data_IF_810528189364
#
_entry.id   IF_810528189364
#
_cell.length_a   1.000
_cell.length_b   1.000
_cell.length_c   1.000
_cell.angle_alpha   90.00
_cell.angle_beta   90.00
_cell.angle_gamma   90.00
#
_symmetry.space_group_name_H-M   'P 1'
#
loop_
_entity.id
_entity.type
_entity.pdbx_description
1 polymer ?
#
# COMPACT_ATOMS: atom_id res chain seq x y z
N UNK A 1 10.08 -35.18 22.19
CA UNK A 1 9.49 -33.55 22.26
C UNK A 1 8.51 -33.44 23.17
N UNK A 2 8.41 -32.64 24.17
CA UNK A 2 7.35 -32.49 24.96
C UNK A 2 6.42 -31.91 24.31
N UNK A 3 4.82 -32.03 24.59
CA UNK A 3 3.66 -31.42 24.23
C UNK A 3 3.97 -30.11 24.20
N UNK A 4 4.08 -29.46 25.03
CA UNK A 4 4.61 -27.88 25.02
C UNK A 4 5.39 -27.30 24.27
N UNK A 5 6.51 -28.23 23.72
CA UNK A 5 7.54 -27.85 22.73
C UNK A 5 6.90 -28.04 21.12
N UNK A 6 5.66 -29.01 21.04
CA UNK A 6 5.27 -29.27 19.90
C UNK A 6 4.47 -28.22 19.34
N UNK A 7 3.57 -27.34 20.41
CA UNK A 7 2.39 -26.61 20.75
C UNK A 7 3.24 -25.16 19.82
N UNK A 8 4.37 -25.01 20.82
CA UNK A 8 5.52 -23.51 20.32
C UNK A 8 6.20 -24.02 18.96
N UNK A 9 6.39 -25.46 18.56
CA UNK A 9 6.98 -25.37 17.09
C UNK A 9 6.35 -25.35 16.22
N UNK A 10 4.61 -25.34 16.30
CA UNK A 10 3.80 -24.76 15.13
C UNK A 10 3.08 -23.64 15.56
N UNK A 11 2.70 -22.89 16.25
CA UNK A 11 3.01 -21.62 16.19
C UNK A 11 4.26 -20.91 15.45
N UNK A 12 5.41 -20.90 15.89
CA UNK A 12 6.27 -20.53 14.93
C UNK A 12 6.34 -20.84 14.08
N UNK A 13 5.95 -22.44 13.10
CA UNK A 13 5.95 -22.39 11.66
C UNK A 13 4.64 -21.27 11.54
N UNK A 14 3.81 -21.24 11.89
CA UNK A 14 2.53 -20.42 11.42
C UNK A 14 2.86 -18.97 11.20
N UNK A 15 3.18 -18.62 12.18
CA UNK A 15 3.58 -17.23 12.33
C UNK A 15 4.98 -16.93 11.07
N UNK A 16 5.48 -17.31 10.68
CA UNK A 16 6.91 -17.33 9.94
C UNK A 16 6.05 -17.76 8.41
N UNK A 17 5.06 -18.13 8.48
CA UNK A 17 4.30 -18.92 7.08
C UNK A 17 3.62 -17.85 6.50
N UNK A 18 2.77 -16.85 7.61
CA UNK A 18 2.18 -15.92 7.34
C UNK A 18 2.50 -14.62 7.12
N UNK A 19 3.22 -14.09 7.97
CA UNK A 19 4.24 -12.84 7.87
C UNK A 19 5.27 -13.02 6.32
N UNK A 20 4.50 -13.04 5.61
CA UNK A 20 5.22 -12.91 3.80
C UNK A 20 6.61 -11.69 3.76
N UNK A 21 7.43 -11.76 4.85
CA UNK A 21 8.63 -10.17 5.05
C UNK A 21 9.97 -11.51 4.45
N UNK A 22 10.12 -12.48 3.76
CA UNK A 22 11.57 -12.79 3.50
C UNK A 22 12.32 -12.19 2.92
N UNK A 23 12.49 -11.10 2.68
CA UNK A 23 13.31 -10.00 2.49
C UNK A 23 13.57 -8.26 3.21
N UNK A 24 13.36 -8.44 4.47
CA UNK A 24 13.44 -7.34 5.10
C UNK A 24 14.08 -7.36 6.04
N UNK A 25 15.09 -8.47 6.17
CA UNK A 25 16.25 -9.14 7.46
C UNK A 25 17.52 -9.17 6.88
N UNK A 26 17.31 -7.45 6.32
CA UNK A 26 19.44 -7.15 5.97
C UNK A 26 19.50 -6.21 6.16
N UNK A 27 19.63 -5.41 7.65
CA UNK A 27 19.62 -4.15 8.29
C UNK A 27 19.72 -4.35 9.67
N UNK A 28 19.67 -5.45 10.42
CA UNK A 28 19.43 -5.32 11.83
C UNK A 28 20.09 -5.90 12.57
N UNK A 29 21.48 -5.54 13.34
CA UNK A 29 22.11 -6.77 14.23
C UNK A 29 21.72 -7.13 15.28
N UNK A 30 20.96 -8.29 15.71
CA UNK A 30 20.46 -8.64 16.65
C UNK A 30 18.99 -9.97 16.55
N UNK A 31 19.90 -10.92 16.02
CA UNK A 31 19.92 -12.35 16.61
C UNK A 31 20.44 -13.34 15.94
N UNK A 32 22.22 -13.34 16.46
CA UNK A 32 22.43 -14.77 16.06
C UNK A 32 22.36 -16.07 15.95
N UNK A 33 21.34 -15.95 17.21
CA UNK A 33 21.07 -17.38 17.67
C UNK A 33 19.88 -17.98 16.86
N UNK A 34 18.64 -17.27 16.54
CA UNK A 34 17.91 -17.87 15.57
C UNK A 34 18.59 -18.36 13.91
N UNK A 35 19.21 -17.20 13.21
CA UNK A 35 19.76 -17.28 12.29
C UNK A 35 21.09 -18.72 12.17
N UNK A 36 21.48 -19.27 13.58
CA UNK A 36 22.12 -20.78 13.20
C UNK A 36 21.04 -21.85 13.64
N UNK A 37 20.29 -21.57 14.03
CA UNK A 37 19.34 -23.09 13.97
C UNK A 37 18.25 -22.84 12.61
N UNK A 38 18.09 -22.20 12.22
CA UNK A 38 18.13 -21.77 10.78
C UNK A 38 18.90 -22.60 9.85
N UNK A 39 20.11 -22.16 9.83
CA UNK A 39 21.27 -22.54 8.53
C UNK A 39 21.15 -24.04 8.85
N UNK A 40 20.96 -24.87 10.27
CA UNK A 40 21.02 -26.51 10.27
C UNK A 40 20.20 -26.91 9.59
N UNK A 41 18.70 -26.25 8.98
CA UNK A 41 17.80 -26.85 8.48
C UNK A 41 18.39 -26.65 6.61
N UNK A 42 19.12 -25.63 6.35
CA UNK A 42 19.34 -26.44 4.78
C UNK A 42 20.13 -27.24 4.41
N UNK A 43 20.57 -28.09 5.05
CA UNK A 43 20.80 -29.55 4.62
C UNK A 43 20.27 -30.42 3.92
N UNK A 44 19.18 -30.19 5.50
CA UNK A 44 17.87 -30.95 5.57
C UNK A 44 17.19 -30.84 4.32
N UNK A 45 16.70 -29.43 3.99
CA UNK A 45 16.17 -29.10 2.97
C UNK A 45 16.85 -29.40 1.58
N UNK A 46 17.82 -29.12 1.82
CA UNK A 46 18.84 -29.61 0.36
C UNK A 46 18.80 -30.88 0.13
N UNK A 47 19.05 -32.13 1.15
CA UNK A 47 18.90 -33.67 0.67
C UNK A 47 17.23 -34.02 0.24
N UNK A 48 16.75 -33.18 1.07
CA UNK A 48 15.26 -32.81 0.82
C UNK A 48 14.42 -33.23 -0.87
N UNK A 49 15.17 -32.23 -0.97
CA UNK A 49 15.09 -31.65 -2.77
C UNK A 49 15.69 -32.47 -3.45
N UNK A 50 16.96 -33.17 -2.93
CA UNK A 50 17.98 -34.03 -3.52
C UNK A 50 17.59 -35.57 -4.23
N UNK A 51 16.60 -36.42 -2.83
CA UNK A 51 15.86 -37.11 -3.07
C UNK A 51 14.71 -37.21 -3.75
N UNK A 52 14.20 -35.95 -3.96
CA UNK A 52 12.58 -35.64 -4.83
C UNK A 52 13.41 -35.28 -6.31
N UNK A 53 14.91 -34.98 -6.59
CA UNK A 53 15.32 -35.03 -8.01
C UNK A 53 15.35 -36.16 -8.59
N UNK A 54 16.37 -37.54 -7.52
CA UNK A 54 16.51 -38.62 -7.95
C UNK A 54 15.23 -39.05 -8.31
N UNK A 55 14.19 -39.05 -7.54
CA UNK A 55 12.78 -39.96 -7.93
C UNK A 55 11.98 -39.32 -8.95
N UNK A 56 12.37 -38.40 -9.49
CA UNK A 56 11.84 -37.54 -10.81
C UNK A 56 12.73 -38.48 -11.95
N UNK A 57 14.13 -39.14 -11.91
CA UNK A 57 14.82 -39.38 -13.09
C UNK A 57 14.50 -40.76 -13.52
N UNK A 58 13.59 -41.67 -12.84
CA UNK A 58 13.47 -42.89 -12.42
C UNK A 58 12.39 -43.67 -12.26
N UNK A 59 11.59 -43.16 -13.27
CA UNK A 59 10.01 -43.93 -12.95
C UNK A 59 9.81 -44.91 -13.76
N UNK A 60 9.86 -46.08 -13.55
CA UNK A 60 9.15 -47.35 -13.50
C UNK A 60 10.21 -48.56 -12.38
N UNK A 61 9.07 -48.32 -11.06
CA UNK A 61 8.96 -48.87 -9.97
C UNK A 61 8.37 -48.63 -8.68
N UNK A 62 7.21 -48.96 -8.60
CA UNK A 62 6.37 -49.15 -7.19
C UNK A 62 6.16 -47.96 -6.31
N UNK A 63 5.55 -47.70 -5.82
CA UNK A 63 5.06 -46.45 -4.74
C UNK A 63 4.59 -46.64 -3.84
N UNK A 64 5.13 -48.63 -3.33
CA UNK A 64 4.54 -48.76 -2.07
C UNK A 64 5.22 -49.36 -1.37
N UNK A 65 6.81 -49.44 -2.03
CA UNK A 65 7.97 -49.71 -0.97
C UNK A 65 8.11 -48.85 0.02
N UNK A 66 8.32 -47.48 -0.19
CA UNK A 66 8.97 -46.51 0.77
C UNK A 66 8.13 -46.47 2.00
N UNK A 67 6.48 -46.13 2.08
CA UNK A 67 5.54 -45.97 3.38
C UNK A 67 5.86 -47.14 3.96
N UNK A 68 6.08 -48.14 3.48
CA UNK A 68 6.04 -49.40 4.41
C UNK A 68 7.90 -49.66 5.01
N UNK A 69 8.35 -49.07 4.41
CA UNK A 69 10.38 -48.85 4.93
C UNK A 69 10.02 -48.04 5.64
N UNK A 70 9.45 -46.85 5.77
CA UNK A 70 9.48 -45.88 7.19
C UNK A 70 8.46 -46.32 7.97
N UNK A 71 7.59 -46.76 7.36
CA UNK A 71 6.51 -47.41 8.57
C UNK A 71 7.78 -48.43 9.38
N UNK A 72 8.60 -49.30 8.75
CA UNK A 72 8.84 -50.65 9.27
C UNK A 72 9.91 -50.12 10.08
N UNK A 73 10.89 -49.03 9.54
CA UNK A 73 12.18 -48.18 10.29
C UNK A 73 11.74 -47.17 11.43
N UNK A 74 10.43 -47.08 11.60
CA UNK A 74 9.79 -46.07 12.84
C UNK A 74 9.16 -47.43 13.83
N UNK A 75 8.26 -48.33 13.17
CA UNK A 75 7.81 -49.30 14.20
C UNK A 75 9.06 -50.24 14.60
N UNK A 76 10.49 -50.60 14.06
CA UNK A 76 11.63 -51.05 14.62
C UNK A 76 12.35 -49.99 15.69
N UNK A 77 12.38 -48.58 15.80
CA UNK A 77 13.07 -47.86 16.51
C UNK A 77 12.43 -47.61 17.61
N UNK A 78 10.79 -47.61 17.73
CA UNK A 78 9.95 -47.73 19.05
C UNK A 78 9.57 -48.84 19.23
N UNK A 79 10.45 -50.03 19.19
CA UNK A 79 10.38 -51.38 20.01
C UNK A 79 10.75 -51.48 21.54
N UNK A 80 9.00 -51.10 22.07
CA UNK A 80 8.72 -52.06 23.43
C UNK A 80 7.89 -51.55 24.30
N UNK A 81 7.68 -50.08 24.46
CA UNK A 81 7.45 -49.62 25.65
C UNK A 81 6.27 -48.38 25.70
N UNK A 82 5.47 -48.60 24.16
CA UNK A 82 4.54 -47.83 24.24
C UNK A 82 3.18 -48.16 23.31
N UNK A 83 3.28 -49.44 23.47
CA UNK A 83 1.75 -50.33 22.85
C UNK A 83 0.90 -49.99 23.73
N UNK A 84 0.53 -50.26 24.95
CA UNK A 84 -0.21 -49.30 26.22
C UNK A 84 -0.48 -48.00 26.48
N UNK A 85 0.33 -46.94 25.70
CA UNK A 85 0.19 -45.50 25.84
C UNK A 85 -0.70 -45.08 24.61
N UNK A 86 -0.52 -46.10 23.30
CA UNK A 86 -1.13 -45.34 22.05
C UNK A 86 -2.42 -45.66 22.07
N UNK A 87 -3.09 -46.82 22.30
CA UNK A 87 -4.16 -47.29 22.60
C UNK A 87 -4.99 -45.95 23.62
N UNK A 88 -4.60 -45.58 24.59
CA UNK A 88 -5.12 -44.65 25.66
C UNK A 88 -5.28 -43.25 24.83
N UNK A 89 -4.49 -42.99 23.86
CA UNK A 89 -4.17 -41.53 23.37
C UNK A 89 -5.16 -41.59 22.25
N UNK A 90 -5.18 -43.00 21.39
CA UNK A 90 -5.94 -42.77 20.11
C UNK A 90 -7.67 -42.47 21.19
N UNK A 91 -7.69 -43.31 21.83
CA UNK A 91 -9.16 -43.05 22.78
C UNK A 91 -9.55 -42.08 23.17
N UNK A 92 -8.43 -41.11 23.83
CA UNK A 92 -8.50 -39.46 23.95
C UNK A 92 -8.30 -38.44 22.94
N UNK A 93 -7.99 -38.90 21.84
CA UNK A 93 -8.16 -37.99 20.66
C UNK A 93 -9.45 -38.35 19.90
N UNK A 94 -9.83 -39.60 19.77
CA UNK A 94 -11.56 -40.03 19.43
C UNK A 94 -12.54 -39.43 20.23
N UNK A 95 -12.36 -39.26 21.89
CA UNK A 95 -13.38 -38.63 22.59
C UNK A 95 -13.03 -37.05 22.26
N UNK A 96 -12.37 -36.42 22.13
CA UNK A 96 -11.83 -34.87 21.56
C UNK A 96 -12.24 -34.54 20.54
N UNK A 97 -12.26 -35.45 19.51
CA UNK A 97 -12.95 -35.03 18.15
C UNK A 97 -14.73 -35.06 18.28
N UNK A 98 -14.71 -36.24 18.86
CA UNK A 98 -16.33 -36.24 19.02
C UNK A 98 -17.39 -35.51 19.28
N UNK A 99 -16.47 -34.82 21.38
CA UNK A 99 -16.64 -33.79 21.79
C UNK A 99 -16.19 -32.57 20.91
N UNK A 100 -15.85 -32.24 19.71
CA UNK A 100 -15.90 -30.90 18.74
C UNK A 100 -16.68 -31.50 18.21
N UNK A 101 -17.66 -32.61 17.37
CA UNK A 101 -18.66 -32.95 16.44
C UNK A 101 -20.00 -31.90 16.55
N UNK A 102 -20.23 -31.51 17.87
CA UNK A 102 -21.29 -30.73 18.08
C UNK A 102 -21.40 -28.94 17.82
N UNK A 103 -19.83 -28.59 17.55
CA UNK A 103 -19.60 -27.06 17.53
C UNK A 103 -19.51 -26.66 16.24
N UNK A 104 -20.80 -26.73 15.22
CA UNK A 104 -20.38 -26.29 13.88
C UNK A 104 -19.30 -24.87 14.05
N UNK A 105 -18.34 -25.22 13.26
CA UNK A 105 -17.44 -23.90 12.80
C UNK A 105 -18.37 -22.77 12.37
N UNK A 106 -18.65 -21.86 12.85
CA UNK A 106 -18.68 -20.75 12.65
C UNK A 106 -17.79 -20.04 11.99
N UNK A 107 -17.81 -20.35 10.78
CA UNK A 107 -16.87 -19.43 9.75
C UNK A 107 -16.75 -18.13 10.20
N UNK A 108 -15.07 -17.48 10.49
CA UNK A 108 -15.42 -16.00 10.91
C UNK A 108 -16.05 -14.98 9.61
N UNK A 109 -16.54 -14.14 10.15
CA UNK A 109 -16.86 -13.36 8.85
C UNK A 109 -16.16 -12.57 7.82
N UNK A 110 -15.73 -13.32 7.01
CA UNK A 110 -13.88 -13.21 6.98
C UNK A 110 -13.84 -13.39 5.13
N UNK A 111 -14.27 -12.26 4.72
CA UNK A 111 -13.99 -12.42 3.20
C UNK A 111 -14.52 -13.21 2.01
N UNK A 112 -15.40 -13.19 1.56
CA UNK A 112 -15.49 -14.25 0.41
C UNK A 112 -14.55 -14.15 -0.64
N UNK A 113 -13.82 -14.53 -0.75
CA UNK A 113 -12.41 -14.33 -1.57
C UNK A 113 -13.30 -14.73 -3.14
N UNK A 114 -14.17 -13.70 -4.20
CA UNK A 114 -14.54 -14.03 -5.30
C UNK A 114 -13.56 -13.84 -6.21
N UNK A 115 -12.84 -15.19 -7.12
CA UNK A 115 -12.00 -14.84 -8.16
C UNK A 115 -12.28 -13.49 -9.44
N UNK A 116 -11.51 -12.66 -8.91
CA UNK A 116 -11.35 -11.35 -10.07
C UNK A 116 -11.59 -12.15 -11.44
N UNK A 117 -10.95 -13.21 -11.93
CA UNK A 117 -10.91 -13.32 -13.38
C UNK A 117 -11.92 -14.31 -13.86
N UNK A 118 -12.48 -14.09 -14.72
CA UNK A 118 -13.54 -14.67 -15.76
C UNK A 118 -12.83 -15.84 -16.48
N UNK A 119 -12.85 -17.21 -16.60
CA UNK A 119 -11.68 -17.59 -17.32
C UNK A 119 -12.11 -17.70 -18.98
N UNK A 120 -11.59 -17.39 -19.90
CA UNK A 120 -12.14 -17.21 -21.23
C UNK A 120 -12.74 -18.93 -21.92
N UNK A 121 -13.65 -18.74 -22.88
CA UNK A 121 -14.18 -19.93 -23.01
C UNK A 121 -13.57 -20.01 -24.64
N UNK A 122 -12.69 -20.84 -25.08
CA UNK A 122 -12.49 -20.56 -26.62
C UNK A 122 -12.96 -21.67 -27.50
N UNK A 123 -13.74 -22.40 -26.66
CA UNK A 123 -14.87 -23.51 -27.15
C UNK A 123 -13.47 -24.33 -28.27
N UNK A 124 -13.24 -24.64 -27.50
CA UNK A 124 -11.76 -26.32 -28.23
C UNK A 124 -12.21 -27.44 -27.39
N UNK A 125 -12.92 -26.97 -26.52
CA UNK A 125 -13.53 -28.60 -25.49
C UNK A 125 -13.13 -28.95 -25.05
N UNK A 126 -11.04 -28.73 -24.98
CA UNK A 126 -10.48 -29.66 -23.68
C UNK A 126 -10.24 -28.73 -22.38
N UNK A 127 -10.90 -27.34 -22.48
CA UNK A 127 -10.86 -27.16 -20.44
C UNK A 127 -12.19 -26.65 -20.81
N UNK A 128 -13.38 -26.42 -21.68
CA UNK A 128 -14.24 -25.91 -21.02
C UNK A 128 -15.29 -26.02 -20.36
N UNK A 129 -14.72 -27.59 -20.03
CA UNK A 129 -15.79 -28.03 -18.95
C UNK A 129 -15.36 -27.73 -17.55
N UNK A 130 -14.50 -27.17 -17.23
CA UNK A 130 -13.29 -26.78 -16.18
C UNK A 130 -13.89 -24.95 -16.46
N UNK A 131 -13.56 -24.51 -16.99
CA UNK A 131 -14.00 -23.04 -17.62
C UNK A 131 -15.26 -22.52 -17.05
N UNK A 132 -16.45 -23.63 -17.46
CA UNK A 132 -18.18 -23.53 -17.33
C UNK A 132 -18.13 -23.65 -15.74
N UNK A 133 -17.63 -24.50 -15.28
CA UNK A 133 -17.52 -25.12 -13.86
C UNK A 133 -17.41 -24.04 -12.81
N UNK A 134 -15.69 -23.34 -13.32
CA UNK A 134 -15.19 -22.28 -12.67
C UNK A 134 -16.01 -21.10 -12.74
N UNK A 135 -16.71 -20.45 -14.49
CA UNK A 135 -17.48 -19.39 -14.12
C UNK A 135 -18.50 -19.49 -13.75
N UNK A 136 -19.27 -20.58 -13.88
CA UNK A 136 -20.53 -21.13 -12.63
C UNK A 136 -20.44 -20.93 -11.52
N UNK A 137 -19.39 -21.46 -10.68
CA UNK A 137 -19.42 -20.85 -9.03
C UNK A 137 -19.16 -19.20 -8.80
N UNK A 138 -18.00 -18.67 -9.81
CA UNK A 138 -17.88 -17.01 -9.60
C UNK A 138 -19.25 -16.54 -9.77
N UNK A 139 -20.35 -16.96 -10.95
CA UNK A 139 -21.21 -16.13 -10.61
C UNK A 139 -22.03 -16.48 -9.58
N UNK A 140 -21.76 -17.74 -8.95
CA UNK A 140 -22.93 -18.21 -7.61
C UNK A 140 -22.58 -17.17 -6.73
N UNK A 141 -21.23 -17.26 -6.64
CA UNK A 141 -20.32 -16.32 -5.03
C UNK A 141 -20.84 -14.69 -5.83
N UNK A 142 -20.74 -14.72 -6.94
CA UNK A 142 -20.89 -13.01 -7.05
C UNK A 142 -22.84 -12.65 -6.78
N UNK A 143 -23.33 -13.57 -7.16
CA UNK A 143 -24.83 -13.37 -7.13
C UNK A 143 -24.87 -13.88 -5.48
N UNK A 144 -24.23 -14.33 -4.36
CA UNK A 144 -24.61 -14.91 -3.09
C UNK A 144 -23.84 -13.67 -2.05
N UNK A 145 -22.67 -12.39 -2.66
CA UNK A 145 -22.48 -11.72 -1.93
C UNK A 145 -23.19 -10.64 -1.73
N UNK A 146 -23.29 -10.33 -0.92
CA UNK A 146 -23.93 -9.20 -0.22
C UNK A 146 -23.56 -7.99 -1.40
N UNK A 147 -24.22 -7.34 -1.37
CA UNK A 147 -24.35 -5.87 -2.26
C UNK A 147 -23.48 -5.14 -1.44
N UNK A 148 -22.14 -5.11 -1.24
CA UNK A 148 -21.59 -4.23 -0.26
C UNK A 148 -22.70 -2.99 -0.46
N UNK A 149 -22.68 -2.09 0.84
CA UNK A 149 -23.83 -0.46 0.51
C UNK A 149 -22.27 0.11 0.15
N UNK A 150 -22.59 0.54 -0.97
CA UNK A 150 -21.91 2.04 -2.10
C UNK A 150 -21.56 2.73 -0.56
N UNK A 151 -21.13 3.00 0.03
CA UNK A 151 -20.03 3.74 0.90
C UNK A 151 -20.35 5.59 -0.25
N UNK A 152 -21.13 6.13 0.41
CA UNK A 152 -21.16 7.49 -0.44
C UNK A 152 -20.23 8.33 -0.07
N UNK A 153 -19.25 8.67 -1.15
CA UNK A 153 -17.66 8.93 -0.79
C UNK A 153 -17.94 10.10 0.01
N UNK A 154 -16.48 10.19 0.63
CA UNK A 154 -16.21 11.11 2.09
C UNK A 154 -15.94 12.73 1.15
N UNK A 155 -16.12 13.71 1.35
CA UNK A 155 -15.90 14.68 0.74
C UNK A 155 -14.50 15.33 1.18
N UNK A 156 -13.13 15.27 0.84
CA UNK A 156 -12.23 15.80 1.34
C UNK A 156 -11.60 16.50 0.36
N UNK A 157 -10.31 17.88 1.28
CA UNK A 157 -9.59 18.40 0.71
C UNK A 157 -8.40 17.37 0.39
N UNK A 158 -7.50 17.42 -0.70
CA UNK A 158 -6.67 16.39 -0.67
C UNK A 158 -5.61 17.33 -1.41
N UNK A 159 -4.59 17.05 -1.03
CA UNK A 159 -3.41 17.54 -1.20
C UNK A 159 -2.84 16.35 -1.59
N UNK A 160 -1.92 16.57 -2.39
CA UNK A 160 -0.98 15.45 -3.08
C UNK A 160 0.42 15.30 -2.29
N UNK A 161 0.44 13.86 -1.58
CA UNK A 161 1.87 14.04 -1.23
C UNK A 161 2.73 14.30 -1.08
N UNK A 162 3.65 14.43 -2.19
CA UNK A 162 4.94 14.55 -3.08
C UNK A 162 4.79 16.33 -3.63
N UNK A 163 3.95 16.70 -4.02
CA UNK A 163 4.11 18.40 -4.75
C UNK A 163 3.24 18.89 -4.22
N UNK A 164 2.32 18.79 -2.83
CA UNK A 164 1.23 19.70 -1.94
C UNK A 164 0.01 19.80 -2.93
N UNK A 165 0.13 20.07 -4.15
CA UNK A 165 -1.17 20.04 -5.27
C UNK A 165 -2.18 19.69 -4.58
N UNK A 166 -2.98 20.81 -4.85
CA UNK A 166 -4.82 20.18 -4.41
C UNK A 166 -5.24 19.57 -5.33
N UNK A 167 -6.00 17.92 -5.09
CA UNK A 167 -6.71 17.64 -5.76
C UNK A 167 -8.19 17.71 -5.70
N UNK A 168 -8.62 17.61 -6.98
CA UNK A 168 -9.90 18.40 -7.47
C UNK A 168 -10.69 17.08 -7.98
N UNK A 169 -11.62 16.12 -7.84
CA UNK A 169 -12.03 15.18 -8.81
C UNK A 169 -13.37 15.89 -9.74
N UNK A 170 -13.31 16.03 -10.64
CA UNK A 170 -14.46 16.13 -11.30
C UNK A 170 -14.45 15.52 -12.66
N UNK A 171 -15.72 15.48 -13.30
CA UNK A 171 -15.43 14.66 -14.12
C UNK A 171 -14.50 14.60 -15.63
N UNK A 172 -13.90 13.91 -16.08
CA UNK A 172 -12.98 14.01 -17.49
C UNK A 172 -13.94 14.28 -18.26
N UNK A 173 -13.77 15.08 -19.33
CA UNK A 173 -13.95 14.88 -20.98
C UNK A 173 -12.39 14.61 -21.58
N UNK A 174 -13.24 13.39 -22.46
CA UNK A 174 -11.66 12.84 -23.38
C UNK A 174 -12.37 13.11 -24.96
N UNK A 175 -11.54 13.62 -25.73
CA UNK A 175 -11.65 13.53 -27.04
C UNK A 175 -11.31 11.96 -27.31
N UNK A 176 -12.68 11.36 -27.92
CA UNK A 176 -12.19 10.31 -28.85
C UNK A 176 -12.48 10.72 -30.49
N UNK A 177 -11.59 9.83 -31.13
CA UNK A 177 -11.73 9.98 -32.70
C UNK A 177 -13.06 9.37 -32.98
N UNK A 178 -14.34 10.03 -33.78
CA UNK A 178 -15.09 9.58 -34.02
C UNK A 178 -15.59 9.81 -35.77
N UNK A 179 -15.76 8.81 -36.53
CA UNK A 179 -15.51 8.96 -37.93
C UNK A 179 -15.87 10.29 -38.67
N UNK A 180 -16.57 11.36 -37.92
CA UNK A 180 -16.68 12.78 -38.72
C UNK A 180 -16.24 13.92 -37.71
N UNK A 181 -15.17 13.45 -36.88
CA UNK A 181 -14.21 14.47 -36.12
C UNK A 181 -13.78 14.58 -34.46
N UNK A 182 -13.68 15.05 -33.75
CA UNK A 182 -13.39 14.34 -32.66
C UNK A 182 -15.05 15.33 -31.77
N UNK A 183 -15.20 13.68 -31.19
CA UNK A 183 -16.50 14.21 -29.93
C UNK A 183 -15.83 14.29 -28.31
N UNK A 184 -16.28 15.24 -28.09
CA UNK A 184 -15.82 15.38 -26.86
C UNK A 184 -17.25 14.11 -26.21
N UNK A 185 -16.51 12.84 -24.96
CA UNK A 185 -17.10 12.00 -24.47
C UNK A 185 -16.65 12.15 -22.97
N UNK A 186 -17.67 12.46 -21.91
CA UNK A 186 -17.21 12.16 -20.77
C UNK A 186 -17.15 10.32 -20.50
N UNK A 187 -15.57 10.09 -20.79
CA UNK A 187 -15.23 9.24 -19.97
C UNK A 187 -15.06 8.59 -18.69
N UNK A 188 -14.79 9.70 -17.78
CA UNK A 188 -14.96 9.20 -16.59
C UNK A 188 -15.98 10.28 -15.80
N UNK A 189 -16.72 9.75 -15.15
CA UNK A 189 -17.80 10.20 -14.28
C UNK A 189 -17.94 10.22 -12.84
N UNK A 190 -16.43 9.92 -12.47
CA UNK A 190 -15.99 10.32 -11.29
C UNK A 190 -16.86 9.36 -10.35
N UNK A 191 -17.27 8.18 -10.45
CA UNK A 191 -17.66 7.30 -9.53
C UNK A 191 -16.55 7.06 -8.16
N UNK A 192 -17.33 7.08 -7.21
CA UNK A 192 -16.84 6.49 -5.88
C UNK A 192 -15.33 5.83 -6.17
N UNK A 193 -14.92 6.38 -5.65
CA UNK A 193 -12.93 5.68 -5.94
C UNK A 193 -12.01 6.13 -4.49
N UNK A 194 -11.19 5.01 -4.22
CA UNK A 194 -10.48 5.30 -3.01
C UNK A 194 -8.52 5.43 -3.56
N UNK A 195 -8.45 5.69 -4.82
CA UNK A 195 -7.75 6.29 -5.12
C UNK A 195 -7.19 7.46 -5.98
N UNK A 196 -6.61 8.36 -6.09
CA UNK A 196 -6.46 9.41 -6.75
C UNK A 196 -4.85 9.92 -7.35
N UNK A 197 -5.67 10.08 -8.98
CA UNK A 197 -4.01 10.43 -9.34
C UNK A 197 -3.71 12.18 -9.65
N UNK A 198 -2.59 12.28 -9.46
CA UNK A 198 -2.16 13.57 -9.34
C UNK A 198 -1.46 14.21 -10.68
N UNK A 199 -2.27 15.11 -11.34
CA UNK A 199 -2.15 15.29 -13.20
C UNK A 199 -1.01 16.31 -13.06
N UNK A 200 -0.33 16.84 -11.59
CA UNK A 200 0.99 17.91 -11.81
C UNK A 200 2.46 16.88 -11.72
N UNK A 201 1.76 15.39 -11.02
CA UNK A 201 3.47 14.79 -10.89
C UNK A 201 3.06 13.30 -11.25
N UNK A 202 2.10 12.56 -11.39
CA UNK A 202 1.92 11.14 -11.47
C UNK A 202 1.54 10.44 -10.63
N UNK A 203 1.59 11.37 -9.26
CA UNK A 203 1.66 10.14 -7.92
C UNK A 203 -0.12 9.87 -7.59
N UNK A 204 0.11 8.49 -7.56
CA UNK A 204 -0.93 7.90 -7.97
C UNK A 204 -1.51 7.29 -5.91
N UNK A 205 -2.16 8.10 -5.19
CA UNK A 205 -2.17 8.07 -3.35
C UNK A 205 -3.27 7.64 -2.82
N UNK A 206 -3.87 6.85 -2.14
CA UNK A 206 -5.11 6.01 -1.30
C UNK A 206 -5.15 6.93 -0.35
N UNK A 207 -5.86 7.95 -0.01
CA UNK A 207 -5.86 8.89 1.33
C UNK A 207 -6.62 7.55 2.48
N UNK A 208 -7.44 7.05 2.06
CA UNK A 208 -8.47 6.45 2.81
C UNK A 208 -8.96 4.94 2.27
N UNK A 209 -9.09 4.20 2.94
CA UNK A 209 -9.90 2.59 2.85
C UNK A 209 -11.39 2.46 2.54
N UNK A 210 -11.71 3.96 2.59
CA UNK A 210 -13.44 4.51 2.12
C UNK A 210 -13.11 5.43 0.79
N UNK A 211 -14.34 5.17 -0.24
CA UNK A 211 -14.18 6.27 -1.10
C UNK A 211 -13.72 7.77 -0.51
N UNK A 212 -13.68 8.11 -1.44
CA UNK A 212 -13.37 9.83 -1.03
C UNK A 212 -13.34 9.93 -2.23
N UNK A 213 -13.75 11.65 -2.35
CA UNK A 213 -13.80 12.51 -3.44
C UNK A 213 -13.28 14.02 -2.91
N UNK A 214 -12.44 13.98 -3.81
CA UNK A 214 -11.32 15.76 -3.75
C UNK A 214 -12.30 16.37 -4.38
N UNK A 215 -12.25 17.76 -2.64
CA UNK A 215 -13.05 18.63 -3.08
C UNK A 215 -12.33 20.49 -3.05
N UNK A 216 -12.35 21.11 -3.82
CA UNK A 216 -11.99 22.51 -3.06
C UNK A 216 -12.16 22.91 -1.94
N UNK A 217 -12.89 22.86 -1.38
CA UNK A 217 -13.40 22.78 0.14
C UNK A 217 -14.25 22.13 0.39
N UNK A 218 -14.47 21.45 2.04
CA UNK A 218 -15.54 20.81 2.67
C UNK A 218 -16.78 22.24 2.95
N UNK A 219 -17.88 21.58 2.98
CA UNK A 219 -19.25 22.29 2.75
C UNK A 219 -19.32 22.18 3.73
N UNK A 220 -19.31 21.73 5.29
CA UNK A 220 -20.05 20.84 5.79
C UNK A 220 -19.35 21.35 7.27
N UNK A 221 -19.60 22.23 8.64
CA UNK A 221 -19.06 22.22 9.31
C UNK A 221 -19.25 21.47 10.48
N UNK A 222 -18.15 20.61 11.18
CA UNK A 222 -18.46 19.77 12.43
C UNK A 222 -19.10 20.66 13.49
N UNK A 223 -19.89 19.58 14.38
CA UNK A 223 -20.34 20.18 15.86
C UNK A 223 -19.40 20.83 16.72
N UNK A 224 -18.45 19.83 16.79
CA UNK A 224 -17.42 20.37 17.37
C UNK A 224 -15.91 21.15 16.85
N UNK A 225 -15.88 21.62 15.88
CA UNK A 225 -15.13 22.61 15.61
C UNK A 225 -14.95 23.67 16.18
N UNK A 226 -13.80 23.41 16.59
CA UNK A 226 -13.14 24.87 17.52
C UNK A 226 -12.61 26.35 16.83
N UNK A 227 -12.40 25.57 15.31
CA UNK A 227 -11.95 26.81 14.59
C UNK A 227 -12.89 27.33 13.84
N UNK A 228 -13.06 28.31 13.64
CA UNK A 228 -13.88 29.47 12.46
C UNK A 228 -13.13 29.93 11.45
N UNK A 229 -13.38 29.54 10.25
CA UNK A 229 -12.56 30.04 8.88
C UNK A 229 -12.67 31.61 8.50
N UNK A 230 -13.89 32.08 9.67
CA UNK A 230 -14.49 33.05 9.39
C UNK A 230 -13.59 34.20 10.19
N UNK A 231 -12.73 33.46 11.35
CA UNK A 231 -12.35 34.11 12.77
C UNK A 231 -10.52 34.23 12.27
N UNK A 232 -9.98 33.76 11.55
CA UNK A 232 -8.53 34.08 11.29
C UNK A 232 -8.77 35.12 11.25
N UNK A 233 -7.29 35.82 12.15
CA UNK A 233 -7.54 37.37 11.36
C UNK A 233 -6.63 37.22 10.30
N UNK A 234 -7.23 37.79 9.20
CA UNK A 234 -6.68 38.34 7.99
C UNK A 234 -6.27 39.74 8.80
N UNK A 235 -4.76 39.95 8.73
CA UNK A 235 -3.72 41.17 9.80
C UNK A 235 -3.69 41.88 8.21
N UNK A 236 -4.91 42.01 7.52
CA UNK A 236 -5.03 43.38 6.67
C UNK A 236 -3.58 44.52 6.54
N UNK A 237 -3.27 44.19 6.09
CA UNK A 237 -1.77 45.45 6.05
C UNK A 237 -2.10 46.24 5.33
N UNK A 238 -2.11 47.43 5.71
CA UNK A 238 -2.53 49.06 4.90
C UNK A 238 -1.35 49.11 4.28
N UNK A 239 -1.53 50.07 3.38
CA UNK A 239 -0.96 50.79 2.73
C UNK A 239 0.35 51.80 2.93
N UNK A 240 0.36 51.77 4.30
CA UNK A 240 1.08 52.73 4.87
C UNK A 240 1.77 52.01 6.04
N UNK A 241 1.42 50.54 6.29
CA UNK A 241 2.37 49.85 6.80
C UNK A 241 3.00 49.14 5.83
N UNK A 242 2.79 49.10 4.40
CA UNK A 242 3.53 48.31 3.05
C UNK A 242 4.57 49.15 2.88
N UNK A 243 3.90 50.69 2.57
CA UNK A 243 5.01 51.78 2.59
C UNK A 243 6.43 51.81 3.25
N UNK A 244 6.36 51.51 4.78
CA UNK A 244 7.05 51.98 5.80
C UNK A 244 7.53 50.73 5.90
N UNK A 245 7.41 49.05 4.95
CA UNK A 245 8.27 48.00 5.03
C UNK A 245 9.20 48.53 3.53
N UNK A 246 8.33 48.76 2.91
CA UNK A 246 9.34 49.21 1.34
C UNK A 246 10.39 50.60 1.74
N UNK A 247 10.12 51.57 2.65
CA UNK A 247 11.15 52.29 2.86
C UNK A 247 12.57 51.69 3.85
N UNK A 248 11.88 50.75 4.66
CA UNK A 248 12.41 50.28 5.32
C UNK A 248 13.87 49.21 4.24
N UNK A 249 13.26 48.82 3.69
CA UNK A 249 13.98 47.81 2.92
C UNK A 249 15.08 48.10 1.96
N UNK A 250 14.69 49.02 1.83
CA UNK A 250 14.86 50.18 0.24
C UNK A 250 16.29 50.74 1.34
N UNK A 251 16.20 51.26 2.47
CA UNK A 251 17.61 51.54 3.55
C UNK A 251 18.50 51.01 3.63
N UNK A 252 17.39 49.31 3.88
CA UNK A 252 18.61 48.44 4.71
C UNK A 252 19.41 48.38 3.42
N UNK A 253 18.78 48.03 2.12
CA UNK A 253 19.70 47.41 0.78
C UNK A 253 20.38 48.11 -0.43
N UNK A 254 20.11 49.31 0.18
CA UNK A 254 21.18 50.20 -0.47
C UNK A 254 21.49 49.81 -2.13
N UNK A 255 22.71 49.86 -2.41
CA UNK A 255 23.06 49.32 -3.40
C UNK A 255 23.49 48.02 -3.68
N UNK A 256 22.84 46.54 -2.99
CA UNK A 256 22.59 45.94 -3.17
C UNK A 256 21.82 45.58 -4.71
N UNK A 257 22.89 44.50 -5.10
CA UNK A 257 22.92 44.11 -6.72
C UNK A 257 22.13 42.64 -6.84
N UNK A 258 20.98 42.28 -7.26
CA UNK A 258 20.67 41.17 -7.50
C UNK A 258 21.12 40.81 -9.41
N UNK A 259 21.46 39.37 -9.16
CA UNK A 259 21.76 38.44 -10.81
C UNK A 259 20.39 38.05 -10.90
N UNK A 260 20.58 38.34 -12.66
CA UNK A 260 19.36 38.00 -13.49
C UNK A 260 19.14 36.41 -13.62
N UNK A 261 20.10 36.10 -14.05
CA UNK A 261 20.45 34.78 -14.66
C UNK A 261 19.85 33.52 -14.25
N UNK A 262 19.14 32.93 -14.63
CA UNK A 262 19.24 31.70 -14.18
C UNK A 262 20.27 30.89 -14.01
N UNK A 263 20.13 29.98 -12.80
CA UNK A 263 20.97 29.00 -12.50
C UNK A 263 21.54 28.20 -13.26
N UNK A 264 21.23 27.66 -14.06
CA UNK A 264 21.69 27.15 -15.54
C UNK A 264 23.00 27.92 -16.49
N UNK A 265 22.75 28.86 -15.88
CA UNK A 265 23.44 30.15 -16.63
C UNK A 265 24.51 30.30 -16.08
N UNK A 266 25.17 29.38 -14.65
CA UNK A 266 26.03 29.48 -14.00
C UNK A 266 27.08 28.93 -14.17
N UNK A 267 28.06 29.66 -14.97
CA UNK A 267 29.45 28.94 -15.54
C UNK A 267 30.65 29.81 -15.15
N UNK A 268 31.76 29.27 -15.41
CA UNK A 268 32.57 29.91 -14.73
C UNK A 268 33.46 31.01 -15.86
N UNK A 269 33.38 32.03 -15.86
CA UNK A 269 33.42 33.63 -16.37
C UNK A 269 32.43 33.97 -17.19
N UNK A 270 31.21 33.36 -17.46
CA UNK A 270 30.35 33.58 -18.23
C UNK A 270 29.62 34.94 -17.55
N UNK A 271 30.01 35.58 -16.37
CA UNK A 271 29.15 36.15 -15.95
C UNK A 271 29.60 38.21 -16.48
N UNK A 272 28.76 38.99 -16.35
CA UNK A 272 29.64 39.77 -16.77
C UNK A 272 28.56 41.42 -15.79
N UNK A 273 29.06 42.50 -15.80
CA UNK A 273 28.79 43.70 -15.02
C UNK A 273 26.81 44.08 -15.15
N UNK A 274 26.42 43.86 -16.71
CA UNK A 274 25.31 43.15 -17.16
C UNK A 274 23.94 42.57 -16.64
N UNK A 275 25.17 41.41 -16.00
CA UNK A 275 24.05 40.39 -15.68
C UNK A 275 23.53 40.93 -14.21
N UNK A 276 23.58 41.87 -13.18
CA UNK A 276 23.45 42.72 -12.40
C UNK A 276 22.48 43.79 -12.25
N UNK A 277 21.78 43.69 -11.38
CA UNK A 277 20.83 44.94 -11.17
C UNK A 277 20.54 45.15 -10.03
N UNK A 278 20.87 46.57 -9.56
CA UNK A 278 20.21 47.27 -8.24
C UNK A 278 18.99 47.03 -7.96
N UNK A 279 18.75 45.97 -6.58
CA UNK A 279 17.67 45.77 -6.29
C UNK A 279 16.62 46.91 -6.80
N UNK A 280 16.80 47.75 -5.30
CA UNK A 280 16.15 49.09 -5.29
C UNK A 280 15.86 49.96 -6.64
N UNK A 281 16.45 49.67 -7.82
CA UNK A 281 16.17 50.38 -9.09
C UNK A 281 14.63 49.35 -9.75
N UNK A 282 14.42 48.21 -8.83
CA UNK A 282 13.31 47.32 -9.45
C UNK A 282 12.23 46.79 -8.94
N UNK A 283 11.14 47.64 -9.04
CA UNK A 283 9.88 47.85 -7.94
C UNK A 283 8.85 46.89 -8.01
N UNK A 284 9.36 46.15 -9.01
CA UNK A 284 8.65 44.07 -8.76
C UNK A 284 9.50 43.50 -7.80
N UNK A 285 10.45 43.51 -8.01
CA UNK A 285 11.58 42.89 -7.10
C UNK A 285 11.30 43.14 -6.09
N UNK A 286 10.90 44.55 -5.59
CA UNK A 286 11.06 45.53 -4.32
C UNK A 286 9.77 45.01 -3.75
N UNK A 287 8.94 44.91 -4.66
CA UNK A 287 7.39 44.41 -3.88
C UNK A 287 7.38 42.98 -4.05
N UNK A 288 8.09 42.17 -4.15
CA UNK A 288 8.16 40.43 -3.80
C UNK A 288 8.52 41.05 -2.69
N UNK A 289 9.69 41.43 -2.32
CA UNK A 289 10.32 41.52 -0.94
C UNK A 289 9.45 41.78 0.38
N UNK A 290 9.01 42.88 -0.11
CA UNK A 290 8.04 43.63 1.02
C UNK A 290 7.22 42.53 1.45
N UNK A 291 6.62 42.05 0.17
CA UNK A 291 5.18 41.09 0.31
C UNK A 291 6.00 39.92 1.14
N UNK A 292 7.20 39.00 0.90
CA UNK A 292 7.85 37.65 1.76
C UNK A 292 8.30 38.46 3.07
N UNK A 293 8.52 39.60 3.18
CA UNK A 293 9.35 40.21 4.85
C UNK A 293 7.79 40.59 5.70
N UNK A 294 6.87 40.61 4.96
CA UNK A 294 5.50 41.02 5.61
C UNK A 294 5.17 39.58 5.97
N UNK A 295 4.67 38.59 5.32
CA UNK A 295 4.03 37.39 5.39
C UNK A 295 5.49 36.60 6.73
N UNK A 296 6.79 36.82 6.56
CA UNK A 296 7.86 36.70 7.78
C UNK A 296 7.42 37.33 9.36
N UNK A 297 7.32 38.32 9.07
CA UNK A 297 6.82 38.89 10.28
C UNK A 297 5.63 38.48 10.87
N UNK A 298 4.40 37.66 9.97
CA UNK A 298 2.97 37.70 10.29
C UNK A 298 3.07 36.00 10.91
N UNK A 299 4.17 35.40 10.51
CA UNK A 299 4.54 33.57 10.99
C UNK A 299 5.13 33.91 12.31
N UNK A 300 5.80 35.45 12.61
CA UNK A 300 6.48 35.51 14.01
C UNK A 300 5.42 36.00 15.50
N UNK A 301 4.90 36.37 15.00
CA UNK A 301 3.82 36.73 16.02
C UNK A 301 2.57 35.14 16.67
N UNK A 302 2.83 34.15 15.54
CA UNK A 302 1.99 33.44 16.35
C UNK A 302 2.56 32.34 17.38
#
# INVERSE_FOLDING_TARGET
>A
MTPERATAYRALLSQALFDGDFYAVRGRQGDKAIANRFYNLIPLIADLKKADRAEENDMNTTEIGLRDQVAKLLADRIGHGLREKTESVAAEVVALLTAAGEAQPTAPAGVLLVPDKRLPDDGNGDDDAFNAGWNKCREAMLAAAPAEPVAEPIPMILLCPICGKQHIDAPETRDIPSGDGFAEVADWTNPPHRSHLCHACGCIWRPADVPTVGVERVETRGKADTWDVAAAPSVVVDEGQRQRVLDALADALGDAMDCTRVWSAWSYNTMGPDDFHIITNDDSRMAELVDAALTAALKQGE
#
